data_IF_150511211644
#
_entry.id   IF_150511211644
#
_cell.length_a   1.000
_cell.length_b   1.000
_cell.length_c   1.000
_cell.angle_alpha   90.00
_cell.angle_beta   90.00
_cell.angle_gamma   90.00
#
_symmetry.space_group_name_H-M   'P 1'
#
loop_
_entity.id
_entity.type
_entity.pdbx_description
1 polymer ?
#
# COMPACT_ATOMS: atom_id res chain seq x y z
N UNK A 1 12.05 -13.85 -8.85
CA UNK A 1 12.82 -13.01 -8.36
C UNK A 1 11.70 -12.23 -7.33
N UNK A 2 10.70 -10.79 -7.53
CA UNK A 2 10.02 -10.51 -6.98
C UNK A 2 9.47 -11.18 -6.04
N UNK A 3 8.43 -12.40 -6.42
CA UNK A 3 7.73 -12.90 -5.62
C UNK A 3 8.58 -13.99 -4.48
N UNK A 4 9.90 -14.00 -4.67
CA UNK A 4 10.62 -14.40 -3.33
C UNK A 4 10.68 -13.20 -2.39
N UNK A 5 10.75 -11.91 -2.50
CA UNK A 5 10.79 -10.57 -2.14
C UNK A 5 9.59 -10.49 -1.55
N UNK A 6 8.60 -10.63 -1.53
CA UNK A 6 7.27 -10.26 -1.21
C UNK A 6 6.80 -11.68 -0.12
N UNK A 7 6.96 -13.29 -0.65
CA UNK A 7 7.13 -14.27 0.16
C UNK A 7 7.71 -13.99 1.21
N UNK A 8 9.19 -12.86 1.64
CA UNK A 8 9.99 -12.96 2.44
C UNK A 8 9.07 -11.33 3.49
N UNK A 9 8.61 -10.67 2.42
CA UNK A 9 8.25 -9.39 3.20
C UNK A 9 6.55 -9.36 4.06
N UNK A 10 5.71 -10.45 3.52
CA UNK A 10 4.48 -10.75 3.31
C UNK A 10 4.37 -10.92 5.26
N UNK A 11 5.06 -11.93 6.02
CA UNK A 11 4.71 -12.10 7.09
C UNK A 11 5.24 -10.89 7.97
N UNK A 12 6.34 -10.67 7.76
CA UNK A 12 6.82 -9.49 8.26
C UNK A 12 5.45 -8.45 8.58
N UNK A 13 5.34 -7.92 6.80
CA UNK A 13 4.12 -6.79 7.15
C UNK A 13 2.66 -7.04 7.93
N UNK A 14 2.15 -8.66 7.83
CA UNK A 14 0.92 -8.78 8.37
C UNK A 14 0.88 -8.40 10.04
N UNK A 15 2.49 -8.50 10.52
CA UNK A 15 2.50 -7.71 11.95
C UNK A 15 1.84 -6.97 11.97
N UNK A 16 2.92 -6.01 11.03
CA UNK A 16 2.47 -4.47 11.57
C UNK A 16 1.40 -4.07 10.85
N UNK A 17 0.36 -4.43 10.16
CA UNK A 17 -0.55 -4.15 9.16
C UNK A 17 -2.10 -3.79 10.16
N UNK A 18 -2.65 -3.10 10.42
CA UNK A 18 -3.74 -3.14 11.55
C UNK A 18 -4.83 -3.93 10.86
N UNK A 19 -5.38 -3.97 11.91
CA UNK A 19 -6.05 -5.22 11.30
C UNK A 19 -7.53 -4.58 10.42
N UNK A 20 -7.75 -3.31 10.35
CA UNK A 20 -8.64 -2.35 9.88
C UNK A 20 -8.50 -2.34 8.68
N UNK A 21 -7.13 -2.30 8.50
CA UNK A 21 -6.94 -2.41 7.04
C UNK A 21 -6.81 -3.69 6.03
N UNK A 22 -7.80 -3.97 5.37
CA UNK A 22 -8.24 -5.09 4.47
C UNK A 22 -7.49 -5.77 3.20
N UNK A 23 -7.31 -4.39 2.56
CA UNK A 23 -7.03 -4.09 1.19
C UNK A 23 -5.66 -5.20 1.02
N UNK A 24 -5.92 -6.17 0.00
CA UNK A 24 -4.62 -6.47 -0.47
C UNK A 24 -4.11 -7.82 0.39
N UNK A 25 -4.73 -8.26 1.27
CA UNK A 25 -4.22 -9.35 2.53
C UNK A 25 -5.12 -10.52 2.01
N UNK A 26 -4.46 -11.43 2.32
CA UNK A 26 -5.36 -13.00 2.88
C UNK A 26 -6.28 -13.22 3.94
N UNK A 27 -7.45 -13.86 2.89
CA UNK A 27 -8.37 -13.81 4.59
C UNK A 27 -9.20 -12.68 4.49
N UNK A 28 -9.04 -11.44 3.55
CA UNK A 28 -9.43 -9.73 4.16
C UNK A 28 -10.69 -9.66 2.61
N UNK A 29 -11.81 -9.43 2.88
CA UNK A 29 -12.61 -8.81 2.17
C UNK A 29 -13.68 -7.16 2.07
N UNK A 30 -13.75 -7.04 1.01
CA UNK A 30 -14.75 -5.39 1.12
C UNK A 30 -15.47 -6.05 2.03
N UNK A 31 -16.21 -6.81 1.60
CA UNK A 31 -17.50 -7.34 1.95
C UNK A 31 -17.60 -7.34 3.16
N UNK A 32 -16.46 -7.83 3.93
CA UNK A 32 -16.90 -8.00 5.43
C UNK A 32 -16.18 -6.24 6.49
N UNK A 33 -15.28 -5.14 5.30
CA UNK A 33 -15.67 -4.01 5.44
C UNK A 33 -17.14 -2.92 5.37
N UNK A 34 -17.84 -3.77 4.53
CA UNK A 34 -19.11 -3.51 4.04
C UNK A 34 -19.80 -3.80 5.36
N UNK A 35 -19.67 -4.81 5.71
CA UNK A 35 -20.20 -5.52 7.27
C UNK A 35 -20.49 -5.06 8.07
N UNK A 36 -18.76 -4.49 8.76
CA UNK A 36 -18.18 -4.13 9.80
C UNK A 36 -19.12 -2.23 9.32
N UNK A 37 -19.21 -1.69 8.64
CA UNK A 37 -19.99 -0.51 8.49
C UNK A 37 -21.59 -0.16 8.58
N UNK A 38 -22.01 -1.75 8.12
CA UNK A 38 -23.76 -2.00 8.20
C UNK A 38 -24.11 -2.26 9.59
N UNK A 39 -23.21 -2.82 10.60
CA UNK A 39 -23.32 -3.48 11.78
C UNK A 39 -23.37 -1.96 12.84
N UNK A 40 -22.22 -1.04 12.47
CA UNK A 40 -22.36 0.21 13.32
C UNK A 40 -23.26 1.40 12.85
N UNK A 41 -23.79 1.33 11.66
CA UNK A 41 -25.05 1.91 11.29
C UNK A 41 -26.12 1.32 11.96
N UNK A 42 -26.60 0.18 11.89
CA UNK A 42 -27.72 -0.82 12.35
C UNK A 42 -27.28 -0.15 14.35
N UNK A 43 -26.40 -0.55 14.78
CA UNK A 43 -26.02 -0.30 16.44
C UNK A 43 -26.53 1.13 16.23
N UNK A 44 -25.98 2.27 16.35
CA UNK A 44 -26.67 3.27 16.38
C UNK A 44 -27.65 3.89 16.48
N UNK A 45 -28.38 3.46 15.32
CA UNK A 45 -29.85 3.26 14.84
C UNK A 45 -30.97 2.76 16.34
N UNK A 46 -30.34 1.86 16.48
CA UNK A 46 -30.95 1.46 17.57
C UNK A 46 -31.09 2.13 18.88
N UNK A 47 -29.93 2.92 19.03
CA UNK A 47 -29.68 3.60 20.05
C UNK A 47 -29.64 5.05 19.79
N UNK A 48 -31.17 5.10 18.87
CA UNK A 48 -31.25 6.92 18.36
C UNK A 48 -30.06 7.85 18.56
N UNK A 49 -28.93 7.24 18.43
CA UNK A 49 -27.85 7.98 18.47
C UNK A 49 -27.36 8.47 16.83
N UNK A 50 -27.10 9.67 16.17
CA UNK A 50 -26.32 10.07 15.05
C UNK A 50 -25.26 9.21 14.76
N UNK A 51 -24.82 8.71 13.72
CA UNK A 51 -23.68 8.75 12.86
C UNK A 51 -22.79 9.03 11.94
N UNK A 52 -21.99 9.39 12.21
CA UNK A 52 -21.05 9.93 10.69
C UNK A 52 -20.19 9.67 10.17
N UNK A 53 -20.20 9.24 9.08
CA UNK A 53 -19.20 8.57 8.02
C UNK A 53 -18.41 9.32 7.10
N UNK A 54 -16.76 9.66 7.45
CA UNK A 54 -16.17 10.30 6.48
C UNK A 54 -15.03 9.06 5.56
N UNK A 55 -15.53 9.49 4.41
CA UNK A 55 -14.65 9.09 3.38
C UNK A 55 -14.08 9.62 2.92
N UNK A 56 -12.26 8.79 2.62
CA UNK A 56 -11.31 9.41 1.99
C UNK A 56 -10.66 8.91 1.12
N UNK A 57 -10.46 9.49 -0.06
CA UNK A 57 -9.63 8.82 -1.11
C UNK A 57 -8.28 9.58 -1.33
N UNK A 58 -7.55 8.90 -1.87
CA UNK A 58 -5.87 9.52 -2.51
C UNK A 58 -5.89 9.28 -3.93
N UNK A 59 -6.07 10.64 -4.29
CA UNK A 59 -5.66 11.17 -5.97
C UNK A 59 -4.39 10.29 -6.16
N UNK A 60 -4.53 9.14 -7.24
CA UNK A 60 -3.15 8.80 -7.76
C UNK A 60 -2.27 7.62 -6.56
N UNK A 61 -3.19 6.86 -5.75
CA UNK A 61 -2.30 6.64 -4.32
C UNK A 61 -1.30 5.87 -4.71
N UNK A 62 -1.00 5.17 -5.87
CA UNK A 62 0.33 4.54 -6.42
C UNK A 62 1.28 5.04 -6.72
N UNK A 63 1.01 6.42 -7.48
CA UNK A 63 1.74 6.92 -8.16
C UNK A 63 2.56 8.15 -7.14
N UNK A 64 1.89 8.82 -5.93
CA UNK A 64 2.42 9.56 -4.88
C UNK A 64 3.17 8.70 -3.99
N UNK A 65 3.53 7.44 -3.65
CA UNK A 65 4.14 6.87 -3.00
C UNK A 65 5.45 7.56 -2.69
N UNK A 66 6.16 8.18 -1.49
CA UNK A 66 7.38 8.99 -1.45
C UNK A 66 8.05 8.17 -0.60
N UNK A 67 9.48 7.65 -1.85
CA UNK A 67 10.53 6.31 -1.63
C UNK A 67 10.97 6.68 0.26
N UNK A 68 11.36 7.73 0.26
CA UNK A 68 11.99 8.00 1.40
C UNK A 68 11.40 8.09 2.69
N UNK A 69 9.95 8.40 2.65
CA UNK A 69 9.10 8.01 3.56
C UNK A 69 8.72 6.73 3.91
N UNK A 70 8.50 5.38 2.84
CA UNK A 70 8.30 4.55 2.45
C UNK A 70 9.65 3.64 3.42
N UNK A 71 10.75 3.86 2.74
CA UNK A 71 12.24 3.38 3.38
C UNK A 71 11.72 4.25 5.04
N UNK A 72 11.62 5.00 5.30
CA UNK A 72 11.98 5.26 6.79
C UNK A 72 10.51 4.36 7.80
N UNK A 73 9.39 4.02 6.62
CA UNK A 73 8.40 3.59 7.47
C UNK A 73 9.10 2.25 7.46
N UNK A 74 9.72 1.36 6.76
CA UNK A 74 9.99 -0.19 7.11
C UNK A 74 10.73 -0.29 8.03
N UNK A 75 11.67 0.61 8.29
CA UNK A 75 12.89 0.90 9.16
C UNK A 75 12.39 0.89 10.61
N UNK A 76 11.25 2.15 10.88
CA UNK A 76 10.39 1.85 11.64
C UNK A 76 9.97 0.90 12.57
N UNK A 77 9.10 0.46 11.50
CA UNK A 77 8.60 -1.08 11.72
C UNK A 77 9.40 -2.84 11.63
N UNK A 78 10.81 -2.39 11.79
CA UNK A 78 11.86 -3.17 12.05
C UNK A 78 11.62 -4.55 11.38
N UNK A 79 11.71 -3.72 9.67
CA UNK A 79 11.56 -5.08 8.51
C UNK A 79 12.98 -5.56 8.31
N UNK A 80 13.61 -6.47 7.96
CA UNK A 80 14.93 -6.82 7.96
C UNK A 80 15.66 -6.02 7.03
N UNK A 81 16.74 -5.33 7.59
CA UNK A 81 17.39 -4.67 6.93
C UNK A 81 18.04 -5.07 5.17
N UNK A 82 18.53 -6.40 5.29
CA UNK A 82 18.62 -6.66 3.71
C UNK A 82 17.36 -6.53 2.76
N UNK A 83 16.18 -7.10 3.05
CA UNK A 83 14.56 -6.69 2.47
C UNK A 83 14.81 -5.55 1.89
N UNK A 84 14.82 -4.79 3.16
CA UNK A 84 14.82 -3.02 2.63
C UNK A 84 15.52 -2.81 1.88
N UNK A 85 17.10 -2.90 1.66
CA UNK A 85 18.15 -2.89 0.55
C UNK A 85 17.96 -3.12 -0.56
N UNK A 86 17.59 -4.62 -0.47
CA UNK A 86 17.31 -5.20 -1.85
C UNK A 86 16.57 -4.47 -2.69
N UNK A 87 14.96 -3.87 -1.72
CA UNK A 87 13.85 -3.47 -2.55
C UNK A 87 13.89 -1.73 -2.95
N UNK A 88 14.76 -1.41 -2.18
CA UNK A 88 15.55 0.16 -2.24
C UNK A 88 15.84 -0.30 -3.68
N UNK A 89 17.30 -0.57 -4.15
CA UNK A 89 17.57 -1.07 -5.03
C UNK A 89 17.32 -1.48 -6.23
N UNK A 90 15.84 -1.89 -6.21
CA UNK A 90 14.96 -2.09 -6.92
C UNK A 90 14.10 -0.32 -7.62
N UNK A 91 14.26 0.37 -6.63
CA UNK A 91 13.81 1.56 -7.29
C UNK A 91 14.93 2.72 -7.25
N UNK A 92 15.70 2.47 -6.90
CA UNK A 92 16.76 3.67 -7.09
C UNK A 92 17.08 4.27 -8.46
N UNK A 93 17.25 2.79 -8.89
CA UNK A 93 17.82 3.12 -10.72
C UNK A 93 16.38 2.93 -11.78
N UNK A 94 14.95 3.01 -10.81
CA UNK A 94 14.33 3.41 -12.05
C UNK A 94 14.14 3.75 -13.12
N UNK A 95 13.68 3.59 -13.81
CA UNK A 95 13.38 5.14 -15.27
C UNK A 95 11.76 4.13 -15.54
N UNK A 96 11.19 5.08 -16.64
CA UNK A 96 10.02 5.32 -17.00
C UNK A 96 10.21 6.06 -18.46
N UNK A 97 9.01 5.71 -19.70
CA UNK A 97 9.36 6.26 -20.53
C UNK A 97 7.57 6.13 -20.67
N UNK A 98 7.20 7.04 -21.62
CA UNK A 98 5.69 7.17 -22.37
C UNK A 98 5.99 6.25 -23.68
N UNK A 99 4.92 5.32 -23.73
CA UNK A 99 4.72 4.65 -24.89
C UNK A 99 3.53 5.15 -25.54
N UNK A 100 3.68 5.53 -26.67
CA UNK A 100 2.34 5.94 -27.55
C UNK A 100 2.94 6.02 -29.26
N UNK A 101 1.46 5.61 -29.69
CA UNK A 101 1.39 5.47 -31.29
C UNK A 101 2.77 4.83 -31.67
N UNK A 102 3.19 2.97 -31.25
CA UNK A 102 4.34 2.45 -31.33
C UNK A 102 5.63 3.44 -31.31
N UNK A 103 5.17 4.09 -30.69
CA UNK A 103 6.99 5.15 -30.29
C UNK A 103 6.85 5.00 -28.74
N UNK A 104 8.78 4.84 -28.26
CA UNK A 104 8.63 5.41 -27.02
C UNK A 104 8.94 6.94 -27.20
N UNK A 105 9.08 7.33 -25.80
CA UNK A 105 9.30 8.82 -25.86
C UNK A 105 10.90 8.59 -25.06
N UNK A 106 11.44 10.58 -24.22
CA UNK A 106 12.03 10.22 -23.47
C UNK A 106 12.16 9.57 -22.34
N UNK A 107 13.34 8.86 -21.94
CA UNK A 107 13.15 7.99 -20.41
C UNK A 107 13.60 8.99 -18.87
N UNK A 108 13.22 8.79 -18.51
CA UNK A 108 12.35 9.53 -17.02
C UNK A 108 13.47 9.26 -15.69
N UNK A 109 14.08 9.73 -14.92
CA UNK A 109 13.78 9.03 -13.43
C UNK A 109 12.45 8.58 -12.81
N UNK A 110 11.85 7.29 -11.87
CA UNK A 110 11.21 7.36 -11.11
C UNK A 110 11.80 7.85 -9.46
N UNK A 111 11.21 8.95 -9.35
CA UNK A 111 11.55 9.64 -8.04
C UNK A 111 10.60 9.01 -6.56
N UNK A 112 9.06 9.23 -7.13
CA UNK A 112 8.11 8.63 -6.44
C UNK A 112 7.21 8.01 -6.73
N UNK A 113 6.93 7.02 -6.22
CA UNK A 113 5.49 5.78 -6.28
C UNK A 113 5.99 4.68 -6.54
N UNK A 114 5.13 3.67 -6.45
CA UNK A 114 5.03 2.52 -6.38
C UNK A 114 4.93 1.94 -7.62
N UNK A 115 5.31 0.76 -8.22
CA UNK A 115 5.16 0.60 -9.75
C UNK A 115 3.82 -0.66 -10.21
N UNK A 116 2.58 0.51 -10.48
CA UNK A 116 1.44 -0.41 -10.89
C UNK A 116 1.91 -1.68 -11.65
N UNK A 117 1.37 -2.55 -11.14
CA UNK A 117 1.46 -3.78 -11.89
C UNK A 117 2.23 -4.81 -11.18
N UNK A 118 3.31 -4.55 -10.32
CA UNK A 118 4.22 -4.83 -9.31
C UNK A 118 3.91 -6.11 -8.38
N UNK A 119 4.18 -7.23 -8.50
CA UNK A 119 3.13 -8.32 -7.52
C UNK A 119 4.36 -7.59 -5.76
N UNK A 120 4.63 -6.17 -5.70
CA UNK A 120 5.23 -6.01 -4.59
C UNK A 120 4.61 -4.46 -4.43
N UNK A 121 4.22 -3.98 -4.88
CA UNK A 121 4.03 -2.62 -4.89
C UNK A 121 2.12 -2.61 -3.82
N UNK A 122 1.49 -3.51 -3.84
CA UNK A 122 0.45 -3.56 -3.10
C UNK A 122 0.53 -3.09 -1.53
N UNK A 123 1.69 -4.36 -0.87
CA UNK A 123 2.10 -4.69 0.20
C UNK A 123 2.70 -3.52 0.65
N UNK A 124 4.11 -2.85 -0.52
CA UNK A 124 4.34 -1.44 -0.25
C UNK A 124 3.94 -0.45 0.41
N UNK A 125 2.45 -0.46 -0.45
CA UNK A 125 1.67 0.44 -0.11
C UNK A 125 0.55 0.54 1.19
N UNK A 126 0.64 -0.92 1.49
CA UNK A 126 0.39 -0.84 2.61
C UNK A 126 1.30 -0.70 3.76
N UNK A 127 2.28 -0.63 3.61
CA UNK A 127 3.19 -0.45 4.75
C UNK A 127 2.94 0.76 4.92
N UNK A 128 3.19 1.40 3.41
CA UNK A 128 3.79 3.03 3.71
C UNK A 128 2.29 3.59 4.24
N UNK A 129 1.20 3.28 4.05
CA UNK A 129 -0.05 3.68 4.52
C UNK A 129 -0.29 3.50 6.54
N UNK A 130 0.64 2.27 6.84
CA UNK A 130 0.01 1.72 7.84
C UNK A 130 1.16 2.93 9.20
N UNK A 131 2.01 4.17 8.58
CA UNK A 131 2.00 5.13 9.06
C UNK A 131 1.32 6.36 8.91
N UNK A 132 0.43 6.49 8.15
CA UNK A 132 -0.23 7.50 7.92
C UNK A 132 -1.28 7.60 8.35
N UNK A 133 -2.32 6.88 7.98
CA UNK A 133 -3.48 6.54 9.61
C UNK A 133 -3.16 5.98 10.64
#
# INVERSE_FOLDING_TARGET
MLKILLNRLKPQAEKIIAEEQAAFRPGRSTTEQICNLRILCEKYLQHQQDLYHVFIDFKKAFDRVWHAALWATMWHFNINANLIRMIQNLYEKATSAVYLNNRIGDWFRITIGVRQGCVLSPTLYNIFLERIL
#
